data_IF_588462475128
#
_entry.id   IF_588462475128
#
_cell.length_a   1.000
_cell.length_b   1.000
_cell.length_c   1.000
_cell.angle_alpha   90.00
_cell.angle_beta   90.00
_cell.angle_gamma   90.00
#
_symmetry.space_group_name_H-M   'P 1'
#
loop_
_entity.id
_entity.type
_entity.pdbx_description
1 polymer ?
#
# COMPACT_ATOMS: atom_id res chain seq x y z
N UNK A 1 -17.52 19.89 24.40
CA UNK A 1 -17.24 19.34 25.49
C UNK A 1 -15.85 19.82 26.02
N UNK A 2 -16.02 20.05 27.20
CA UNK A 2 -14.77 20.98 27.81
C UNK A 2 -13.60 19.92 27.79
N UNK A 3 -12.72 20.29 27.28
CA UNK A 3 -10.98 19.87 27.76
C UNK A 3 -10.94 19.52 28.79
N UNK A 4 -11.14 18.44 29.64
CA UNK A 4 -10.42 17.70 30.55
C UNK A 4 -9.06 17.70 30.44
N UNK A 5 -7.96 18.35 30.93
CA UNK A 5 -6.37 18.08 30.71
C UNK A 5 -6.35 16.99 31.10
N UNK A 6 -6.39 15.28 30.64
CA UNK A 6 -5.61 14.49 31.27
C UNK A 6 -4.11 14.34 31.67
N UNK A 7 -3.54 14.35 32.48
CA UNK A 7 -2.20 14.46 32.91
C UNK A 7 -2.31 12.70 33.09
N UNK A 8 -1.30 12.12 31.83
CA UNK A 8 -0.74 10.71 31.92
C UNK A 8 0.21 10.64 32.56
N UNK A 9 1.11 11.50 33.33
CA UNK A 9 2.10 11.70 33.50
C UNK A 9 2.92 10.99 34.99
N UNK A 10 1.54 10.73 35.36
CA UNK A 10 1.34 9.92 37.28
C UNK A 10 1.00 8.90 36.58
N UNK A 11 0.68 8.34 35.52
CA UNK A 11 0.15 6.76 35.26
C UNK A 11 1.44 6.09 35.01
N UNK A 12 1.79 5.04 35.71
CA UNK A 12 2.59 3.55 34.88
C UNK A 12 1.64 2.66 34.02
N UNK A 13 1.78 3.20 32.42
CA UNK A 13 0.50 2.22 31.36
C UNK A 13 1.31 1.00 31.39
N UNK A 14 3.08 0.79 31.59
CA UNK A 14 3.51 -0.30 31.43
C UNK A 14 2.52 -1.65 31.73
N UNK A 15 2.23 -1.86 32.80
CA UNK A 15 1.93 -3.17 33.15
C UNK A 15 0.50 -3.37 32.21
N UNK A 16 -0.64 -2.21 31.92
CA UNK A 16 -2.07 -2.53 31.04
C UNK A 16 -1.15 -2.82 29.97
N UNK A 17 0.06 -1.79 29.16
CA UNK A 17 0.33 -2.43 27.84
C UNK A 17 0.78 -3.65 27.77
N UNK A 18 1.91 -4.08 28.74
CA UNK A 18 2.19 -5.56 28.65
C UNK A 18 1.19 -6.78 28.69
N UNK A 19 0.07 -6.53 29.19
CA UNK A 19 -0.73 -7.34 29.29
C UNK A 19 -1.52 -7.36 27.80
N UNK A 20 -2.09 -6.18 27.17
CA UNK A 20 -2.39 -5.98 26.31
C UNK A 20 -1.80 -6.94 25.03
N UNK A 21 -0.66 -6.47 24.98
CA UNK A 21 0.32 -6.79 24.27
C UNK A 21 0.23 -8.73 24.28
N UNK A 22 0.46 -9.44 25.66
CA UNK A 22 0.68 -11.12 25.83
C UNK A 22 -0.98 -11.39 25.39
N UNK A 23 -2.07 -10.61 25.47
CA UNK A 23 -3.22 -10.50 25.48
C UNK A 23 -2.83 -11.21 23.88
N UNK A 24 -3.02 -9.85 23.04
CA UNK A 24 -2.59 -10.05 22.04
C UNK A 24 -2.36 -10.97 20.72
N UNK A 25 -0.81 -11.27 21.68
CA UNK A 25 0.15 -12.07 21.41
C UNK A 25 -0.64 -13.64 21.38
N UNK A 26 -1.20 -13.97 22.19
CA UNK A 26 -1.81 -15.58 22.77
C UNK A 26 -3.05 -15.29 21.91
N UNK A 27 -3.55 -14.64 21.43
CA UNK A 27 -4.87 -14.71 20.76
C UNK A 27 -4.53 -14.76 18.92
N UNK A 28 -3.57 -13.99 19.00
CA UNK A 28 -2.52 -14.58 17.53
C UNK A 28 -2.36 -15.87 17.02
N UNK A 29 -1.42 -16.26 18.42
CA UNK A 29 -0.77 -17.92 18.65
C UNK A 29 -2.26 -18.89 17.96
N UNK A 30 -3.27 -18.48 19.03
CA UNK A 30 -4.37 -19.33 18.84
C UNK A 30 -4.99 -19.81 17.90
N UNK A 31 -5.09 -18.70 16.64
CA UNK A 31 -5.32 -18.80 15.63
C UNK A 31 -4.69 -19.40 14.57
N UNK A 32 -3.42 -18.64 14.86
CA UNK A 32 -2.28 -19.53 14.09
C UNK A 32 -2.27 -21.02 14.09
N UNK A 33 -2.05 -21.51 15.56
CA UNK A 33 -2.73 -23.12 15.59
C UNK A 33 -3.33 -23.68 15.32
N UNK A 34 -4.67 -22.88 14.88
CA UNK A 34 -5.67 -23.36 14.38
C UNK A 34 -5.85 -23.63 12.91
N UNK A 35 -5.54 -22.34 12.07
CA UNK A 35 -5.05 -22.10 11.22
C UNK A 35 -3.99 -23.46 10.12
N UNK A 36 -3.05 -23.94 10.86
CA UNK A 36 -2.27 -24.58 10.80
C UNK A 36 -3.02 -26.10 10.62
N UNK A 37 -3.30 -26.26 11.64
CA UNK A 37 -4.26 -27.88 11.84
C UNK A 37 -4.84 -27.49 10.30
N UNK A 38 -5.94 -27.13 10.35
CA UNK A 38 -6.25 -26.98 8.83
C UNK A 38 -5.74 -26.65 7.56
N UNK A 39 -4.80 -25.84 7.73
CA UNK A 39 -3.74 -25.91 6.23
C UNK A 39 -3.11 -27.51 6.34
N UNK A 40 -2.13 -28.00 6.91
CA UNK A 40 -1.85 -28.93 7.16
C UNK A 40 -2.63 -30.18 6.32
N UNK A 41 -4.00 -30.44 7.20
CA UNK A 41 -4.87 -31.17 6.44
C UNK A 41 -5.41 -31.19 4.53
N UNK A 42 -5.12 -29.92 4.65
CA UNK A 42 -5.48 -29.66 3.40
C UNK A 42 -4.31 -29.76 2.30
N UNK A 43 -2.95 -29.49 2.77
CA UNK A 43 -1.76 -29.64 2.15
C UNK A 43 -1.61 -31.55 1.97
N UNK A 44 -1.80 -32.13 2.93
CA UNK A 44 -1.89 -33.90 2.67
C UNK A 44 -2.96 -34.22 1.93
N UNK A 45 -3.83 -33.89 2.18
CA UNK A 45 -5.03 -34.16 0.83
C UNK A 45 -4.47 -33.64 -0.77
N UNK A 46 -4.06 -32.35 -0.83
CA UNK A 46 -3.95 -31.84 -2.20
C UNK A 46 -2.69 -32.56 -2.62
N UNK A 47 -2.41 -32.12 -1.98
CA UNK A 47 -0.62 -32.43 -2.52
C UNK A 47 -0.39 -31.43 -3.83
N UNK A 48 -0.03 -30.20 -3.34
CA UNK A 48 0.18 -29.33 -4.48
C UNK A 48 1.58 -29.54 -4.29
N UNK A 49 1.82 -29.00 -5.39
CA UNK A 49 3.51 -29.05 -6.15
C UNK A 49 3.80 -27.78 -5.40
N UNK A 50 3.12 -26.26 -5.06
CA UNK A 50 3.99 -25.65 -4.74
C UNK A 50 3.01 -24.77 -3.76
N UNK A 51 2.82 -23.79 -2.91
CA UNK A 51 2.13 -22.44 -2.68
C UNK A 51 2.65 -21.66 -2.74
N UNK A 52 1.58 -20.81 -3.52
CA UNK A 52 1.77 -19.43 -3.92
C UNK A 52 0.78 -18.61 -3.33
N UNK A 53 1.96 -17.19 -1.99
CA UNK A 53 1.27 -16.60 -1.47
C UNK A 53 0.99 -15.01 -2.19
N UNK A 54 0.21 -14.16 -1.67
CA UNK A 54 -0.05 -13.06 -2.14
C UNK A 54 1.27 -12.50 -1.68
N UNK A 55 1.64 -12.55 -0.34
CA UNK A 55 2.45 -11.78 0.64
C UNK A 55 2.71 -13.07 1.58
N UNK A 56 4.23 -13.03 2.87
CA UNK A 56 4.30 -13.39 3.56
C UNK A 56 3.63 -13.27 4.93
N UNK A 57 3.69 -11.93 5.20
CA UNK A 57 3.18 -11.53 6.08
C UNK A 57 1.54 -12.15 6.60
N UNK A 58 1.68 -12.48 8.15
CA UNK A 58 0.41 -13.59 8.44
C UNK A 58 0.12 -14.49 7.95
N UNK A 59 1.13 -15.46 6.99
CA UNK A 59 0.94 -16.28 6.76
C UNK A 59 2.00 -17.71 7.14
N UNK A 60 1.94 -17.55 7.99
CA UNK A 60 3.30 -18.33 9.01
C UNK A 60 2.59 -19.62 9.21
N UNK A 61 1.17 -20.15 9.08
CA UNK A 61 0.75 -21.40 8.99
C UNK A 61 0.97 -21.98 8.07
N UNK A 62 0.99 -21.57 6.68
CA UNK A 62 1.04 -22.00 5.28
C UNK A 62 2.48 -21.86 5.31
N UNK A 63 3.71 -21.52 5.80
CA UNK A 63 5.33 -21.96 5.87
C UNK A 63 5.15 -22.49 6.31
N UNK A 64 5.02 -22.84 7.67
CA UNK A 64 4.77 -24.13 8.62
C UNK A 64 4.55 -25.17 8.06
N UNK A 65 3.10 -25.34 7.35
CA UNK A 65 2.75 -26.20 6.87
C UNK A 65 3.61 -26.80 5.61
N UNK A 66 3.74 -25.80 4.87
CA UNK A 66 4.89 -26.29 3.40
C UNK A 66 5.60 -26.66 3.78
N UNK A 67 6.49 -26.56 4.98
CA UNK A 67 7.70 -26.93 5.16
C UNK A 67 7.53 -28.21 5.87
N UNK A 68 6.20 -28.66 6.70
CA UNK A 68 6.35 -29.92 7.31
C UNK A 68 5.53 -31.05 5.76
N UNK A 69 5.14 -30.57 5.52
CA UNK A 69 4.62 -31.51 3.32
C UNK A 69 5.63 -31.43 2.96
N UNK A 70 6.75 -30.63 2.80
CA UNK A 70 8.01 -30.79 1.98
C UNK A 70 7.34 -30.54 0.57
N UNK A 71 6.54 -28.90 0.84
CA UNK A 71 6.11 -27.84 -0.68
C UNK A 71 6.24 -26.90 -0.41
N UNK A 72 7.25 -26.91 -1.37
CA UNK A 72 7.85 -25.15 -1.55
C UNK A 72 6.64 -24.15 -1.83
N UNK A 73 7.19 -22.80 -1.13
CA UNK A 73 6.50 -21.99 -1.15
C UNK A 73 6.92 -20.55 -1.68
N UNK A 74 6.25 -19.86 -2.16
CA UNK A 74 6.77 -18.12 -2.84
C UNK A 74 5.61 -17.70 -2.61
N UNK A 75 6.33 -16.31 -2.11
CA UNK A 75 5.55 -14.90 -2.05
C UNK A 75 5.65 -13.85 -3.40
N UNK A 76 4.69 -13.15 -3.23
CA UNK A 76 4.52 -12.28 -4.67
C UNK A 76 4.17 -11.17 -3.91
N UNK A 77 5.28 -10.16 -3.80
CA UNK A 77 4.88 -9.08 -3.37
C UNK A 77 3.81 -8.32 -4.18
N UNK A 78 2.82 -7.41 -2.70
CA UNK A 78 1.39 -7.23 -3.78
C UNK A 78 1.29 -5.44 -3.01
N UNK A 79 2.48 -4.86 -2.45
CA UNK A 79 2.05 -3.51 -2.53
C UNK A 79 3.49 -2.98 -1.86
N UNK A 80 3.10 -1.65 -1.51
CA UNK A 80 4.62 -0.89 -1.25
C UNK A 80 5.78 -1.83 -0.32
N UNK A 81 7.20 -1.80 -0.35
CA UNK A 81 7.86 -2.34 0.67
C UNK A 81 8.69 -1.38 1.35
N UNK A 82 9.33 -1.42 2.24
CA UNK A 82 10.14 -0.22 3.04
C UNK A 82 10.95 -0.87 4.28
N UNK A 83 11.88 -0.46 4.80
CA UNK A 83 12.50 -0.94 5.89
C UNK A 83 11.32 -1.42 7.16
N UNK A 84 12.11 -2.19 7.76
CA UNK A 84 10.85 -2.25 8.99
C UNK A 84 9.56 -2.62 8.52
N UNK A 85 8.88 -2.68 7.52
CA UNK A 85 7.74 -2.86 6.56
C UNK A 85 7.06 -4.45 7.65
N UNK A 86 6.16 -4.13 8.69
CA UNK A 86 5.29 -5.41 9.40
C UNK A 86 5.24 -6.81 8.29
N UNK A 87 5.07 -6.35 7.19
CA UNK A 87 4.37 -7.90 6.30
C UNK A 87 5.68 -8.79 6.39
N UNK A 88 6.85 -8.23 6.37
CA UNK A 88 8.47 -9.04 5.87
C UNK A 88 8.95 -9.27 6.95
N UNK A 89 10.07 -10.08 7.18
CA UNK A 89 11.27 -10.32 7.90
C UNK A 89 12.12 -9.10 7.92
N UNK A 90 12.37 -8.77 9.68
CA UNK A 90 13.85 -7.32 8.85
C UNK A 90 15.15 -8.20 9.74
N UNK A 91 14.91 -9.30 11.13
CA UNK A 91 16.25 -9.69 11.31
C UNK A 91 15.81 -11.70 11.17
N UNK A 92 16.98 -12.31 10.94
CA UNK A 92 17.28 -13.54 10.76
C UNK A 92 16.98 -14.02 12.17
N UNK A 93 16.23 -15.08 12.26
CA UNK A 93 16.32 -16.57 13.47
C UNK A 93 16.14 -17.23 13.38
N UNK A 94 16.61 -18.53 14.40
CA UNK A 94 16.61 -19.70 13.78
C UNK A 94 15.96 -20.49 13.09
N UNK A 95 14.58 -20.29 13.96
CA UNK A 95 13.09 -20.14 14.22
C UNK A 95 12.27 -19.79 13.01
N UNK A 96 12.98 -18.65 12.34
CA UNK A 96 12.12 -18.10 11.33
C UNK A 96 12.06 -19.21 10.11
N UNK A 97 11.23 -19.16 9.10
CA UNK A 97 10.75 -20.07 8.39
C UNK A 97 9.96 -18.65 7.43
N UNK A 98 10.77 -18.73 5.88
CA UNK A 98 10.68 -17.90 4.75
C UNK A 98 9.95 -18.51 3.71
N UNK A 99 9.39 -17.90 3.08
CA UNK A 99 9.11 -18.60 1.30
C UNK A 99 10.75 -19.56 0.91
N UNK A 100 10.46 -20.12 -0.19
CA UNK A 100 11.36 -20.76 -0.94
C UNK A 100 12.08 -19.55 -1.76
N UNK A 101 11.29 -18.43 -1.85
CA UNK A 101 11.45 -17.33 -3.05
C UNK A 101 10.54 -17.10 -2.91
N UNK A 102 10.86 -14.88 -2.70
CA UNK A 102 9.81 -14.02 -2.43
C UNK A 102 10.09 -13.21 -3.55
N UNK A 103 8.97 -13.10 -4.59
CA UNK A 103 9.14 -12.08 -6.00
C UNK A 103 8.78 -11.13 -5.27
N UNK A 104 9.94 -10.04 -6.05
CA UNK A 104 10.03 -8.45 -5.55
C UNK A 104 9.67 -7.88 -7.12
N UNK A 105 9.41 -6.61 -6.70
CA UNK A 105 8.98 -5.61 -7.75
C UNK A 105 10.20 -5.67 -8.50
N UNK A 106 10.89 -4.42 -7.96
CA UNK A 106 12.26 -3.91 -8.34
C UNK A 106 13.68 -4.11 -7.57
N UNK A 107 14.51 -3.69 -7.98
CA UNK A 107 16.44 -3.64 -7.24
C UNK A 107 16.00 -3.23 -5.34
N UNK A 108 15.15 -2.00 -5.64
CA UNK A 108 14.95 -1.23 -4.34
C UNK A 108 13.99 -2.27 -3.03
N UNK A 109 13.25 -2.67 -3.60
CA UNK A 109 12.95 -3.30 -2.63
C UNK A 109 13.41 -4.81 -2.20
N UNK A 110 14.45 -5.19 -3.52
CA UNK A 110 15.26 -6.50 -3.08
C UNK A 110 16.41 -6.47 -1.87
N UNK A 111 16.69 -4.75 -2.30
CA UNK A 111 17.90 -3.98 -1.70
C UNK A 111 17.27 -4.12 0.33
N UNK A 112 15.75 -3.56 0.17
CA UNK A 112 15.42 -3.49 1.42
C UNK A 112 15.58 -5.31 1.92
N UNK A 113 14.86 -5.89 1.25
CA UNK A 113 14.69 -7.30 2.03
C UNK A 113 16.34 -8.09 2.90
N UNK A 114 17.44 -7.32 1.43
CA UNK A 114 18.70 -8.17 1.90
C UNK A 114 19.34 -7.53 2.94
N UNK A 115 18.98 -6.09 3.10
CA UNK A 115 19.08 -5.19 4.41
C UNK A 115 18.45 -5.88 5.93
N UNK A 116 17.58 -7.00 5.65
CA UNK A 116 16.90 -7.68 6.59
C UNK A 116 17.15 -9.01 6.59
N UNK A 117 16.69 -9.97 7.11
CA UNK A 117 16.22 -11.25 7.21
C UNK A 117 16.38 -12.38 5.71
N UNK A 118 16.60 -11.78 4.89
CA UNK A 118 16.36 -12.67 3.51
C UNK A 118 17.93 -12.43 3.19
N UNK A 119 18.00 -14.25 2.46
CA UNK A 119 19.07 -14.19 1.39
C UNK A 119 19.11 -13.83 -0.24
N UNK A 120 20.88 -13.81 -0.69
CA UNK A 120 20.66 -13.61 -1.58
C UNK A 120 19.51 -14.65 -3.01
N UNK A 121 19.26 -16.18 -2.47
CA UNK A 121 18.76 -16.90 -2.81
C UNK A 121 17.04 -16.87 -2.70
N UNK A 122 17.07 -16.35 -1.67
CA UNK A 122 15.19 -16.34 -0.90
C UNK A 122 14.67 -14.99 -1.93
N UNK A 123 15.25 -14.16 -2.92
CA UNK A 123 14.60 -13.34 -3.11
C UNK A 123 15.11 -13.02 -4.39
N UNK A 124 13.85 -12.66 -5.69
CA UNK A 124 13.92 -12.48 -6.67
C UNK A 124 13.33 -11.55 -7.25
N UNK A 125 14.17 -10.30 -8.40
CA UNK A 125 13.24 -9.37 -8.68
C UNK A 125 12.59 -9.80 -10.11
N UNK A 126 11.36 -9.50 -10.22
CA UNK A 126 10.58 -9.89 -11.04
C UNK A 126 9.49 -9.55 -11.37
N UNK A 127 9.46 -7.55 -11.13
CA UNK A 127 8.49 -6.99 -11.49
C UNK A 127 6.94 -7.49 -10.74
N UNK A 128 5.99 -6.31 -11.70
CA UNK A 128 4.47 -6.31 -11.01
C UNK A 128 3.75 -6.60 -12.45
N UNK A 129 3.01 -8.10 -11.77
CA UNK A 129 2.19 -8.37 -12.69
C UNK A 129 1.07 -7.61 -13.35
N UNK A 130 0.53 -6.77 -12.15
CA UNK A 130 -0.45 -5.56 -12.36
C UNK A 130 0.15 -4.28 -13.35
N UNK A 131 1.43 -3.67 -12.96
CA UNK A 131 1.96 -3.37 -13.82
C UNK A 131 2.05 -3.59 -15.40
N UNK A 132 2.85 -3.99 -15.99
CA UNK A 132 3.01 -5.06 -16.89
C UNK A 132 0.94 -5.06 -17.56
N UNK A 133 0.25 -5.79 -16.83
CA UNK A 133 -1.04 -5.72 -17.49
C UNK A 133 -1.67 -4.07 -17.66
N UNK A 134 -1.40 -3.09 -16.81
CA UNK A 134 -1.74 -1.65 -17.21
C UNK A 134 -0.71 -1.11 -18.48
N UNK A 135 0.21 -1.54 -18.21
CA UNK A 135 1.14 -1.29 -20.00
C UNK A 135 0.80 -1.83 -20.75
N UNK A 136 0.11 -2.85 -20.72
CA UNK A 136 -0.25 -3.92 -22.03
C UNK A 136 -2.07 -3.25 -22.50
N UNK A 137 -2.24 -2.61 -21.49
CA UNK A 137 -3.64 -1.70 -21.66
C UNK A 137 -3.32 -0.30 -22.98
N UNK A 138 -3.15 -0.67 -23.80
CA UNK A 138 -3.09 0.69 -24.97
C UNK A 138 -4.47 1.91 -24.22
N UNK A 139 -3.95 2.97 -24.37
CA UNK A 139 -4.95 3.91 -24.35
C UNK A 139 -4.73 4.78 -25.44
N UNK A 140 -5.24 4.11 -26.41
CA UNK A 140 -5.81 4.61 -28.18
C UNK A 140 -6.07 6.13 -28.04
N UNK A 141 -7.06 6.96 -26.83
CA UNK A 141 -7.44 8.08 -26.97
C UNK A 141 -7.48 8.62 -25.85
N UNK A 142 -6.03 8.93 -25.12
CA UNK A 142 -5.86 9.79 -23.73
C UNK A 142 -7.04 10.93 -23.36
N UNK A 143 -6.79 11.49 -24.48
CA UNK A 143 -7.96 13.01 -23.86
C UNK A 143 -9.44 12.42 -23.96
N UNK A 144 -9.78 11.71 -24.78
CA UNK A 144 -11.46 11.09 -24.54
C UNK A 144 -11.74 10.53 -23.58
N UNK A 145 -10.65 9.72 -23.04
CA UNK A 145 -10.74 9.06 -21.35
C UNK A 145 -10.90 9.82 -20.53
N UNK A 146 -9.98 10.66 -20.49
CA UNK A 146 -9.80 11.70 -19.48
C UNK A 146 -11.22 12.35 -19.17
N UNK A 147 -11.44 12.88 -20.44
CA UNK A 147 -13.40 13.51 -20.52
C UNK A 147 -14.42 12.56 -19.66
N UNK A 148 -14.29 11.03 -20.63
CA UNK A 148 -15.24 10.51 -20.06
C UNK A 148 -14.97 10.41 -18.43
N UNK A 149 -14.24 9.96 -17.89
CA UNK A 149 -13.88 9.67 -16.45
C UNK A 149 -14.53 10.99 -15.60
N UNK A 150 -14.31 11.97 -15.77
CA UNK A 150 -14.36 13.10 -15.41
C UNK A 150 -16.08 13.40 -15.58
N UNK A 151 -16.35 13.27 -17.24
CA UNK A 151 -18.03 13.62 -16.85
C UNK A 151 -18.78 12.75 -16.13
N UNK A 152 -18.47 10.94 -16.02
CA UNK A 152 -18.53 10.08 -15.46
C UNK A 152 -18.91 10.53 -13.62
N UNK A 153 -17.67 11.42 -13.29
CA UNK A 153 -17.46 11.90 -11.56
C UNK A 153 -18.02 13.11 -11.57
N UNK A 154 -19.00 13.97 -12.47
CA UNK A 154 -19.72 14.90 -12.39
C UNK A 154 -18.22 16.57 -12.40
N UNK A 155 -17.66 15.90 -12.72
CA UNK A 155 -16.56 17.00 -12.93
C UNK A 155 -16.90 18.27 -13.67
N UNK A 156 -16.65 19.36 -13.64
CA UNK A 156 -17.55 20.34 -14.37
C UNK A 156 -16.03 20.91 -14.93
N UNK A 157 -16.29 21.33 -16.04
CA UNK A 157 -15.16 22.31 -16.87
C UNK A 157 -14.98 23.20 -16.64
N UNK A 158 -13.68 22.98 -16.74
CA UNK A 158 -12.37 24.50 -15.39
C UNK A 158 -12.11 24.05 -14.53
N UNK A 159 -13.14 23.01 -13.56
CA UNK A 159 -12.49 22.64 -12.64
C UNK A 159 -10.73 21.77 -11.98
N UNK A 160 -10.24 21.59 -11.38
CA UNK A 160 -9.45 20.94 -11.12
C UNK A 160 -10.23 19.66 -10.42
N UNK A 161 -9.64 18.27 -11.14
CA UNK A 161 -10.05 17.09 -10.52
C UNK A 161 -8.52 16.59 -9.36
N UNK A 162 -9.00 16.93 -8.12
CA UNK A 162 -8.19 16.10 -7.25
C UNK A 162 -8.40 14.66 -6.54
N UNK A 163 -8.02 13.53 -6.93
CA UNK A 163 -8.22 12.38 -6.32
C UNK A 163 -6.93 12.36 -5.06
N UNK A 164 -8.12 12.63 -4.06
CA UNK A 164 -7.77 11.69 -2.62
C UNK A 164 -7.68 9.98 -2.30
N UNK A 165 -6.76 9.33 -2.07
CA UNK A 165 -6.36 8.08 -1.77
C UNK A 165 -6.68 8.14 -0.19
N UNK A 166 -7.96 7.14 0.28
CA UNK A 166 -7.78 7.25 1.57
C UNK A 166 -7.26 5.10 2.12
N UNK A 167 -7.05 5.12 3.14
CA UNK A 167 -6.31 4.07 3.53
C UNK A 167 -7.59 3.07 4.17
N UNK A 168 -7.52 1.66 4.65
CA UNK A 168 -8.00 0.86 4.89
C UNK A 168 -7.59 0.83 6.08
N UNK A 169 -7.66 1.67 7.58
CA UNK A 169 -6.75 1.49 8.90
C UNK A 169 -7.54 1.10 9.89
N UNK A 170 -7.07 0.58 11.12
CA UNK A 170 -7.95 0.42 12.36
C UNK A 170 -8.12 2.00 13.04
N UNK A 171 -8.75 1.31 13.68
CA UNK A 171 -9.38 3.02 14.33
C UNK A 171 -8.65 3.87 14.92
N UNK A 172 -7.35 4.02 15.69
CA UNK A 172 -6.72 4.78 15.18
C UNK A 172 -6.07 5.20 14.65
N UNK A 173 -5.24 5.02 13.58
CA UNK A 173 -5.32 5.24 12.63
C UNK A 173 -5.92 5.76 11.41
N UNK A 174 -7.36 5.67 11.50
CA UNK A 174 -7.98 6.45 10.73
C UNK A 174 -8.30 8.05 11.40
N UNK A 175 -8.72 7.83 12.44
CA UNK A 175 -8.61 9.14 13.19
C UNK A 175 -7.11 10.18 12.41
N UNK A 176 -6.02 9.65 12.35
CA UNK A 176 -4.90 10.11 11.81
C UNK A 176 -4.90 10.64 10.60
N UNK A 177 -5.86 9.66 9.91
CA UNK A 177 -6.09 10.06 8.70
C UNK A 177 -7.26 10.93 8.08
N UNK A 178 -8.39 11.31 9.27
CA UNK A 178 -9.06 11.81 9.08
C UNK A 178 -8.35 13.37 9.65
N UNK A 179 -7.69 13.51 11.04
CA UNK A 179 -6.91 14.59 11.25
C UNK A 179 -6.07 15.46 9.94
N UNK A 180 -5.45 14.57 9.25
CA UNK A 180 -4.59 14.90 8.35
C UNK A 180 -5.45 15.50 7.21
N UNK A 181 -6.71 15.25 6.82
CA UNK A 181 -7.55 15.30 5.74
C UNK A 181 -8.20 16.81 6.23
N UNK A 182 -8.63 17.28 7.71
CA UNK A 182 -9.14 18.08 8.29
C UNK A 182 -8.09 19.45 8.54
N UNK A 183 -6.72 19.11 8.80
CA UNK A 183 -5.98 20.12 8.46
C UNK A 183 -5.72 20.85 7.17
N UNK A 184 -5.49 19.65 6.04
CA UNK A 184 -5.40 20.10 4.83
C UNK A 184 -6.68 20.44 3.86
N UNK A 185 -7.56 20.27 4.24
CA UNK A 185 -8.45 20.85 3.42
C UNK A 185 -9.57 21.71 4.17
N UNK A 186 -9.30 22.09 5.48
CA UNK A 186 -9.18 23.56 5.95
C UNK A 186 -9.27 24.72 5.47
N UNK A 187 -10.36 24.76 4.93
CA UNK A 187 -10.38 26.39 3.82
C UNK A 187 -10.97 26.12 2.46
N UNK A 188 -11.54 27.22 2.07
CA UNK A 188 -12.07 26.57 0.44
C UNK A 188 -11.48 26.50 -0.58
N UNK A 189 -11.21 25.79 -1.50
CA UNK A 189 -10.91 25.40 -2.68
C UNK A 189 -11.84 25.68 -3.95
N UNK A 190 -11.80 27.05 -4.31
CA UNK A 190 -12.81 27.16 -5.43
C UNK A 190 -11.78 26.58 -6.96
N UNK A 191 -13.29 26.18 -7.70
CA UNK A 191 -12.62 25.41 -8.51
C UNK A 191 -12.01 24.31 -8.58
N UNK A 192 -12.02 23.49 -7.39
CA UNK A 192 -11.84 22.18 -7.13
C UNK A 192 -12.95 21.35 -7.04
N UNK A 193 -12.49 20.28 -7.66
CA UNK A 193 -13.89 19.08 -7.29
C UNK A 193 -12.62 17.93 -6.29
N UNK A 194 -13.08 17.57 -5.51
CA UNK A 194 -12.75 16.74 -4.46
C UNK A 194 -13.10 15.04 -4.96
N UNK A 195 -12.17 14.20 -5.45
CA UNK A 195 -12.71 12.70 -5.63
C UNK A 195 -11.83 11.66 -4.67
N UNK A 196 -12.93 11.05 -3.85
CA UNK A 196 -12.38 10.20 -2.68
C UNK A 196 -12.10 8.73 -3.50
N UNK A 197 -11.28 8.40 -3.60
CA UNK A 197 -11.02 6.73 -4.02
C UNK A 197 -10.95 6.50 -2.48
N UNK A 198 -11.92 5.70 -2.52
CA UNK A 198 -12.01 4.64 -1.09
C UNK A 198 -11.20 3.56 -1.55
N UNK A 199 -10.81 2.92 -0.50
CA UNK A 199 -9.79 1.27 -0.32
C UNK A 199 -11.42 0.12 -0.39
N UNK A 200 -10.60 -0.32 -0.68
CA UNK A 200 -11.80 -1.40 -1.47
C UNK A 200 -11.98 -2.18 0.53
N UNK A 201 -11.46 -1.86 1.51
CA UNK A 201 -11.88 -2.53 2.77
C UNK A 201 -12.69 -1.13 3.73
N UNK A 202 -12.84 -0.70 2.83
CA UNK A 202 -13.62 0.73 3.91
C UNK A 202 -15.33 0.30 3.13
N UNK A 203 -16.14 0.22 4.25
CA UNK A 203 -17.53 0.01 4.23
C UNK A 203 -18.10 1.72 4.71
N UNK A 204 -17.62 2.37 5.05
CA UNK A 204 -18.07 3.73 5.49
C UNK A 204 -18.23 4.98 3.91
N UNK A 205 -19.28 5.02 3.81
CA UNK A 205 -19.70 5.52 2.42
C UNK A 205 -19.60 7.40 2.64
N UNK A 206 -19.81 7.88 3.59
CA UNK A 206 -20.47 9.14 4.25
C UNK A 206 -19.34 10.22 4.43
N UNK A 207 -18.21 9.11 5.41
CA UNK A 207 -17.22 10.30 6.12
C UNK A 207 -16.68 11.32 5.94
N UNK A 208 -15.98 11.35 4.99
CA UNK A 208 -15.24 12.42 3.86
C UNK A 208 -15.91 13.28 3.82
N UNK A 209 -17.04 12.51 3.20
CA UNK A 209 -18.35 14.16 2.78
C UNK A 209 -18.60 14.95 4.36
N UNK A 210 -19.22 14.21 5.32
CA UNK A 210 -19.27 14.77 6.30
C UNK A 210 -18.40 15.80 6.71
N UNK A 211 -17.06 14.97 6.94
CA UNK A 211 -15.73 15.89 7.28
C UNK A 211 -15.82 17.52 6.60
N UNK A 212 -15.47 17.38 5.08
CA UNK A 212 -15.53 17.80 4.41
C UNK A 212 -16.39 19.45 4.70
N UNK A 213 -17.36 18.54 4.42
CA UNK A 213 -19.09 19.94 4.72
C UNK A 213 -19.11 20.26 5.82
N UNK A 214 -18.70 19.52 7.03
CA UNK A 214 -18.71 20.13 8.35
C UNK A 214 -17.49 21.13 8.52
N UNK A 215 -16.46 21.27 8.29
CA UNK A 215 -15.10 22.13 8.15
C UNK A 215 -15.35 23.37 7.29
N UNK A 216 -16.30 23.55 6.09
CA UNK A 216 -16.76 24.35 5.12
C UNK A 216 -18.22 25.15 5.79
N UNK A 217 -18.45 24.45 6.23
CA UNK A 217 -19.92 24.83 7.46
C UNK A 217 -19.50 25.94 8.75
N UNK A 218 -18.09 25.11 9.52
CA UNK A 218 -17.56 25.86 10.73
C UNK A 218 -16.55 26.74 10.35
N UNK A 219 -16.34 26.78 8.69
CA UNK A 219 -15.05 28.21 8.43
C UNK A 219 -16.26 29.14 7.27
N UNK A 220 -17.17 28.60 6.81
CA UNK A 220 -18.52 29.74 6.63
C UNK A 220 -17.87 29.89 5.61
N UNK A 221 -17.75 28.81 4.55
CA UNK A 221 -16.90 28.64 2.92
C UNK A 221 -17.88 27.95 2.55
N UNK A 222 -18.79 27.52 1.12
CA UNK A 222 -19.24 26.64 0.12
C UNK A 222 -18.11 25.58 0.45
N UNK A 223 -18.16 24.06 0.76
CA UNK A 223 -17.67 22.94 0.26
C UNK A 223 -17.66 22.69 -1.24
N UNK A 224 -16.26 22.04 -1.79
CA UNK A 224 -16.02 21.56 -3.21
C UNK A 224 -17.20 20.77 -3.55
N UNK A 225 -17.26 20.83 -4.75
CA UNK A 225 -17.90 19.48 -5.38
C UNK A 225 -17.34 17.94 -4.85
N UNK A 226 -18.21 16.83 -4.50
CA UNK A 226 -17.33 16.14 -3.78
C UNK A 226 -17.91 14.78 -4.89
N UNK A 227 -17.09 13.36 -4.89
CA UNK A 227 -17.29 12.25 -5.48
C UNK A 227 -16.47 11.16 -4.18
N UNK A 228 -17.76 10.15 -4.52
CA UNK A 228 -17.00 8.79 -3.83
C UNK A 228 -16.98 7.77 -4.66
N UNK A 229 -15.72 7.07 -4.81
CA UNK A 229 -15.28 6.26 -5.85
C UNK A 229 -14.58 4.73 -4.99
N UNK A 230 -15.36 3.65 -5.21
CA UNK A 230 -14.34 2.40 -4.55
C UNK A 230 -14.04 1.33 -5.86
N UNK A 231 -15.17 1.73 -6.62
CA UNK A 231 -15.31 0.38 -7.72
C UNK A 231 -14.47 1.37 -9.03
N UNK A 232 -13.35 1.45 -9.33
CA UNK A 232 -13.03 2.36 -9.95
C UNK A 232 -11.73 1.72 -10.78
N UNK A 233 -11.17 1.86 -12.12
CA UNK A 233 -9.91 1.42 -12.29
C UNK A 233 -8.60 2.75 -11.76
N UNK A 234 -8.01 1.98 -11.16
CA UNK A 234 -7.40 2.84 -10.50
C UNK A 234 -6.31 3.75 -11.77
N UNK A 235 -5.82 3.35 -12.41
CA UNK A 235 -4.64 4.20 -13.45
C UNK A 235 -5.94 5.12 -14.26
N UNK A 236 -6.51 4.64 -14.86
CA UNK A 236 -7.91 5.30 -15.64
C UNK A 236 -8.33 6.52 -14.65
N UNK A 237 -8.51 6.39 -13.40
CA UNK A 237 -8.57 7.67 -12.62
C UNK A 237 -7.46 8.36 -12.12
N UNK A 238 -6.57 8.14 -12.14
CA UNK A 238 -5.23 8.82 -12.06
C UNK A 238 -4.81 9.67 -13.02
N UNK A 239 -4.85 8.71 -14.34
CA UNK A 239 -4.48 9.44 -15.52
C UNK A 239 -5.85 10.79 -15.70
N UNK A 240 -6.63 10.71 -15.39
CA UNK A 240 -8.04 12.07 -15.71
C UNK A 240 -7.48 12.84 -14.48
N UNK A 241 -6.95 12.73 -13.42
CA UNK A 241 -7.00 13.50 -12.43
C UNK A 241 -6.63 14.66 -12.78
N UNK A 242 -6.18 15.85 -12.41
CA UNK A 242 -5.39 17.02 -12.26
C UNK A 242 -3.97 16.93 -11.19
N UNK A 243 -4.26 16.32 -10.05
CA UNK A 243 -3.58 15.85 -9.03
C UNK A 243 -3.94 14.94 -8.14
N UNK A 244 -2.95 13.94 -7.48
CA UNK A 244 -3.31 12.81 -6.57
C UNK A 244 -2.75 13.06 -5.03
N UNK A 245 -3.88 13.55 -4.13
CA UNK A 245 -3.45 13.77 -2.79
C UNK A 245 -3.23 12.22 -2.22
N UNK A 246 -2.07 11.60 -1.53
CA UNK A 246 -2.21 10.19 -0.67
C UNK A 246 -1.38 10.27 0.78
N UNK A 247 -0.96 9.44 1.18
CA UNK A 247 -0.12 9.34 2.71
C UNK A 247 0.02 7.82 2.70
N UNK A 248 1.25 7.79 2.58
CA UNK A 248 1.58 5.67 2.89
C UNK A 248 0.97 5.00 2.48
N UNK A 249 0.55 5.41 0.91
CA UNK A 249 -0.10 4.50 -0.02
C UNK A 249 0.22 4.21 -1.16
N UNK A 250 -0.10 2.47 -1.28
CA UNK A 250 0.17 2.33 -2.88
C UNK A 250 0.43 3.37 -4.03
N UNK A 251 -1.11 3.60 -3.67
CA UNK A 251 -1.54 5.02 -4.76
C UNK A 251 -0.64 5.92 -5.06
N UNK A 252 0.50 6.34 -4.16
CA UNK A 252 1.51 7.28 -4.49
C UNK A 252 2.70 6.58 -5.71
N UNK A 253 2.87 5.15 -5.52
CA UNK A 253 3.56 4.96 -6.83
C UNK A 253 2.78 4.62 -8.00
N UNK A 254 1.46 4.49 -7.56
CA UNK A 254 0.36 4.77 -8.75
C UNK A 254 0.88 5.87 -9.68
N UNK A 255 0.20 7.27 -8.63
CA UNK A 255 -0.10 8.25 -9.30
C UNK A 255 1.52 9.01 -9.93
N UNK A 256 2.46 8.18 -9.64
CA UNK A 256 4.13 8.76 -10.40
C UNK A 256 4.23 7.48 -11.43
N UNK A 257 3.33 6.42 -11.60
CA UNK A 257 3.55 4.95 -12.34
C UNK A 257 2.48 6.29 -14.13
N UNK A 258 1.22 6.70 -13.55
CA UNK A 258 0.17 7.38 -14.24
C UNK A 258 0.94 8.77 -14.84
N UNK A 259 2.22 9.15 -14.22
CA UNK A 259 2.30 10.24 -14.63
C UNK A 259 1.37 11.66 -14.25
N UNK A 260 0.66 11.60 -12.79
CA UNK A 260 0.09 12.83 -12.40
C UNK A 260 0.87 13.00 -11.14
N UNK A 261 0.20 14.72 -11.31
CA UNK A 261 0.77 15.80 -9.98
C UNK A 261 0.70 14.44 -9.22
N UNK A 262 1.61 14.09 -7.92
CA UNK A 262 1.56 13.59 -7.35
C UNK A 262 2.02 14.01 -5.55
N UNK A 263 0.84 14.28 -4.97
CA UNK A 263 1.04 15.51 -3.43
C UNK A 263 1.08 14.41 -2.67
N UNK A 264 1.93 14.15 -1.33
CA UNK A 264 2.19 13.81 -0.26
C UNK A 264 1.96 14.52 1.09
N UNK A 265 0.64 14.44 1.48
CA UNK A 265 0.69 15.07 3.03
C UNK A 265 1.50 14.68 3.93
N UNK A 266 2.08 15.62 4.52
CA UNK A 266 3.06 16.19 5.35
C UNK A 266 2.81 16.70 6.62
N UNK A 267 1.52 16.49 7.27
CA UNK A 267 0.59 17.02 8.04
C UNK A 267 1.36 16.95 9.62
N UNK A 268 1.72 15.53 9.82
CA UNK A 268 2.81 15.29 10.77
C UNK A 268 3.70 14.44 9.95
N UNK A 269 4.93 14.41 10.78
CA UNK A 269 6.40 13.69 10.84
C UNK A 269 6.33 12.47 10.19
N UNK A 270 6.53 11.94 9.28
CA UNK A 270 6.43 10.34 8.96
C UNK A 270 5.83 9.99 7.94
N UNK A 271 5.12 10.78 6.65
CA UNK A 271 4.25 10.52 5.56
C UNK A 271 5.12 9.95 4.65
N UNK A 272 6.42 10.34 4.77
CA UNK A 272 7.24 9.54 3.19
C UNK A 272 8.34 8.29 3.67
N UNK A 273 7.49 7.56 3.06
CA UNK A 273 8.44 5.85 3.63
C UNK A 273 9.16 5.30 2.62
N UNK A 274 8.81 5.86 1.20
CA UNK A 274 9.69 5.54 0.19
C UNK A 274 10.42 6.80 -0.18
N UNK A 275 10.71 7.90 0.47
CA UNK A 275 11.63 8.80 -0.29
C UNK A 275 11.09 9.73 -1.78
N UNK A 276 9.67 9.53 -1.71
CA UNK A 276 8.76 10.54 -3.03
C UNK A 276 9.44 11.56 -3.02
N UNK A 277 9.70 12.48 -2.09
CA UNK A 277 9.61 13.56 -2.22
C UNK A 277 11.22 14.18 -2.66
N UNK A 278 12.41 13.19 -1.64
CA UNK A 278 13.84 13.38 -2.45
C UNK A 278 13.81 12.66 -3.58
N UNK A 279 13.31 11.68 -3.98
CA UNK A 279 13.55 11.42 -5.14
C UNK A 279 12.81 11.98 -6.69
N UNK A 280 12.11 13.21 -6.17
CA UNK A 280 11.57 14.27 -6.93
C UNK A 280 9.93 13.75 -7.91
N UNK A 281 9.66 12.78 -7.08
CA UNK A 281 8.71 12.19 -7.53
C UNK A 281 7.01 12.13 -7.05
N UNK A 282 7.17 13.30 -5.98
CA UNK A 282 6.33 13.84 -5.45
C UNK A 282 6.51 15.00 -4.45
N UNK A 283 5.50 16.05 -4.47
CA UNK A 283 5.53 17.23 -3.78
C UNK A 283 5.13 16.96 -2.18
N UNK A 284 5.68 17.84 -1.17
CA UNK A 284 4.82 17.50 0.10
C UNK A 284 4.17 18.68 0.21
N UNK A 285 2.92 18.77 1.11
CA UNK A 285 1.97 19.33 1.08
C UNK A 285 1.68 19.44 2.81
N UNK A 286 1.42 20.46 3.49
CA UNK A 286 1.59 20.35 5.03
C UNK A 286 0.23 21.14 5.40
N UNK A 287 -0.38 22.21 4.70
CA UNK A 287 -1.68 22.87 5.09
C UNK A 287 -2.68 23.03 3.84
N UNK A 288 -3.45 23.53 3.76
CA UNK A 288 -4.20 24.15 2.82
C UNK A 288 -4.05 25.17 1.76
N UNK A 289 -3.06 25.87 2.16
CA UNK A 289 -2.42 27.36 1.55
C UNK A 289 -1.77 26.14 0.62
N UNK A 290 -0.45 25.73 0.94
CA UNK A 290 0.55 25.07 0.21
C UNK A 290 -0.16 23.95 -1.05
N UNK A 291 -1.78 23.06 -0.74
CA UNK A 291 -2.57 22.64 -1.51
C UNK A 291 -2.95 23.57 -2.48
N UNK A 292 -3.42 24.42 -2.09
CA UNK A 292 -3.80 25.43 -3.28
C UNK A 292 -2.82 25.94 -3.82
N UNK A 293 -1.39 26.19 -3.62
CA UNK A 293 -0.40 26.48 -4.46
C UNK A 293 -0.17 25.34 -5.42
N UNK A 294 0.36 23.95 -4.76
CA UNK A 294 -0.09 22.84 -5.51
C UNK A 294 -1.01 22.63 -6.79
N UNK A 295 -2.18 23.03 -6.24
CA UNK A 295 -3.60 22.85 -7.35
C UNK A 295 -3.39 24.08 -8.57
N UNK A 296 -2.87 25.21 -8.05
CA UNK A 296 -3.36 26.40 -9.34
C UNK A 296 -2.70 26.20 -10.41
N UNK A 297 -1.29 25.17 -10.12
CA UNK A 297 -0.55 24.55 -11.55
C UNK A 297 0.18 23.70 -11.00
N UNK A 298 -0.62 22.52 -11.28
CA UNK A 298 -0.80 21.18 -11.17
C UNK A 298 0.82 20.40 -12.20
N UNK A 299 1.77 20.52 -11.35
CA UNK A 299 3.11 19.49 -12.72
C UNK A 299 2.95 18.04 -12.20
N UNK A 300 3.19 17.28 -13.16
CA UNK A 300 3.46 15.84 -12.99
C UNK A 300 5.01 16.18 -12.62
N UNK A 301 5.63 14.61 -11.71
CA UNK A 301 7.05 14.58 -12.18
C UNK A 301 7.68 15.16 -12.55
N UNK A 302 9.04 14.80 -12.77
CA UNK A 302 10.23 15.70 -14.10
C UNK A 302 10.55 14.00 -14.25
N UNK A 303 10.65 14.42 -15.56
CA UNK A 303 10.60 12.96 -16.60
C UNK A 303 11.81 12.32 -16.16
N UNK A 304 13.01 12.57 -15.77
CA UNK A 304 14.12 11.78 -15.43
C UNK A 304 14.27 11.38 -13.88
N UNK A 305 13.47 11.91 -12.96
CA UNK A 305 13.43 11.91 -11.80
C UNK A 305 12.40 10.97 -11.78
N UNK A 306 11.15 10.90 -12.35
CA UNK A 306 9.79 10.06 -12.82
C UNK A 306 10.76 8.19 -13.49
N UNK A 307 11.43 8.71 -14.18
CA UNK A 307 12.13 6.90 -15.22
C UNK A 307 13.07 6.37 -13.83
N UNK A 308 14.31 6.97 -12.87
CA UNK A 308 15.44 6.59 -12.42
C UNK A 308 14.02 6.13 -10.97
N UNK A 309 13.11 6.50 -10.51
CA UNK A 309 12.03 6.07 -9.57
C UNK A 309 11.71 4.80 -10.07
N UNK A 310 11.20 4.69 -11.15
CA UNK A 310 10.28 3.51 -11.67
C UNK A 310 11.49 2.29 -12.24
N UNK A 311 12.75 2.74 -12.89
CA UNK A 311 13.90 2.07 -13.09
C UNK A 311 14.22 1.17 -11.92
N UNK A 312 14.39 1.59 -10.81
CA UNK A 312 15.07 1.41 -9.05
C UNK A 312 13.80 0.12 -8.45
N UNK A 313 12.13 0.29 -8.81
CA UNK A 313 11.03 0.38 -7.94
C UNK A 313 10.61 -1.04 -9.14
N UNK A 314 10.58 -1.45 -10.21
CA UNK A 314 10.02 -2.17 -11.17
C UNK A 314 10.74 -2.47 -12.44
N UNK A 315 10.82 -3.90 -12.36
CA UNK A 315 11.40 -4.76 -13.48
C UNK A 315 10.24 -4.43 -14.27
N UNK A 316 10.30 -4.33 -15.70
CA UNK A 316 9.51 -3.74 -16.88
C UNK A 316 9.42 -5.39 -17.57
N UNK A 317 7.76 -5.84 -17.73
CA UNK A 317 7.84 -6.78 -18.82
C UNK A 317 7.71 -7.89 -18.11
N UNK A 318 6.92 -9.21 -18.57
CA UNK A 318 6.92 -10.19 -18.43
C UNK A 318 7.19 -11.16 -16.80
N UNK A 319 6.53 -10.11 -15.60
CA UNK A 319 6.48 -10.33 -14.65
C UNK A 319 6.20 -11.69 -14.22
N UNK A 320 4.53 -12.04 -14.90
CA UNK A 320 3.70 -13.05 -14.67
C UNK A 320 5.07 -14.34 -14.90
N UNK A 321 5.21 -14.55 -16.44
CA UNK A 321 6.10 -15.18 -16.54
C UNK A 321 7.37 -15.42 -16.41
N UNK A 322 8.40 -14.69 -15.51
CA UNK A 322 9.50 -14.59 -14.89
C UNK A 322 9.06 -15.54 -13.56
N UNK A 323 7.90 -15.37 -12.84
CA UNK A 323 7.80 -16.25 -11.62
C UNK A 323 7.00 -17.44 -11.95
N UNK A 324 6.12 -17.87 -12.86
CA UNK A 324 5.98 -19.28 -13.66
C UNK A 324 7.02 -19.81 -13.90
N UNK A 325 8.23 -19.50 -14.46
CA UNK A 325 9.35 -19.84 -14.82
C UNK A 325 10.06 -20.09 -13.69
N UNK A 326 10.59 -19.80 -12.42
CA UNK A 326 11.12 -19.88 -11.73
C UNK A 326 10.47 -20.62 -10.48
N UNK A 327 8.97 -20.82 -10.53
CA UNK A 327 8.27 -21.89 -9.93
C UNK A 327 8.32 -23.66 -10.05
N UNK A 328 8.25 -23.12 -11.36
CA UNK A 328 8.55 -24.31 -12.29
C UNK A 328 9.61 -25.30 -12.43
N UNK A 329 11.03 -23.82 -12.34
CA UNK A 329 12.06 -24.74 -12.35
C UNK A 329 11.99 -25.71 -11.04
N UNK A 330 11.95 -24.92 -9.68
CA UNK A 330 11.81 -25.39 -8.54
C UNK A 330 10.89 -26.55 -8.10
N UNK A 331 9.80 -26.33 -8.96
CA UNK A 331 8.76 -27.56 -8.72
C UNK A 331 9.51 -28.92 -9.24
N UNK A 332 10.52 -28.90 -10.63
CA UNK A 332 11.18 -29.88 -11.17
C UNK A 332 12.33 -30.41 -10.46
N UNK A 333 13.34 -29.72 -9.20
CA UNK A 333 14.44 -29.94 -8.58
C UNK A 333 14.13 -30.73 -7.26
N UNK A 334 14.20 -31.94 -7.40
CA UNK A 334 14.20 -32.81 -6.28
C UNK A 334 14.79 -31.80 -4.84
N UNK A 335 14.08 -31.58 -4.09
CA UNK A 335 14.43 -30.99 -2.67
C UNK A 335 15.29 -31.64 -1.73
N UNK A 336 16.30 -31.08 -1.89
CA UNK A 336 17.44 -32.31 -1.14
C UNK A 336 16.53 -32.88 0.48
N UNK A 337 16.81 -33.78 0.59
CA UNK A 337 16.23 -33.91 2.08
C UNK A 337 17.07 -33.10 2.76
N UNK A 338 17.10 -32.49 3.28
CA UNK A 338 18.08 -32.07 4.66
C UNK A 338 17.84 -32.82 5.68
N UNK A 339 18.84 -33.52 6.17
CA UNK A 339 19.10 -33.90 6.69
C UNK A 339 19.27 -33.27 8.05
N UNK A 340 17.30 -33.33 8.87
CA UNK A 340 17.04 -32.55 10.20
C UNK A 340 17.70 -33.26 10.89
N UNK A 341 18.82 -32.65 11.65
CA UNK A 341 19.09 -33.28 12.58
C UNK A 341 18.47 -33.07 14.10
N UNK A 342 17.98 -34.14 14.38
CA UNK A 342 17.34 -34.32 15.41
C UNK A 342 18.06 -33.68 16.50
N UNK A 343 16.75 -33.89 17.84
CA UNK A 343 17.42 -33.18 18.80
C UNK A 343 18.14 -33.97 19.68
#
# INVERSE_FOLDING_TARGET
>A
LPRVPLDLADLDLAPAVLDAIRGAAERLIRSDVHELARVQRFLEAVRPSAIVLTHEGRRTPWLIAGTRTNTPSFAVQHGVLYPAHPGYADRRHPALILPTCTFVFGDYERRVLLGGAYRPDEVAVSGSPRVDLDAATSVTDPAGERSAVRRELGVADGDRMLVVSTLYLPFVRRSHLVHMLAVLLDGPLPGVHLVFKQHPGELDEGSYRELVTGLARAGGYAPPPISMVREIDLYRLLRAADAHLGQQSTVLTDAVMADTCNLIAMVQASADILGYVPAGVARPVHDIAELREALRDPQPPDPDARRAFLDDHFRPGDASARIAATIAAAVRQPVPVGTAGRP
#
